data_IF_626278402671
#
_entry.id   IF_626278402671
#
_cell.length_a   1.000
_cell.length_b   1.000
_cell.length_c   1.000
_cell.angle_alpha   90.00
_cell.angle_beta   90.00
_cell.angle_gamma   90.00
#
_symmetry.space_group_name_H-M   'P 1'
#
loop_
_entity.id
_entity.type
_entity.pdbx_description
1 polymer ?
#
# COMPACT_ATOMS: atom_id res chain seq x y z
N UNK A 1 41.89 96.69 12.15
CA UNK A 1 40.40 97.43 12.75
C UNK A 1 40.31 96.03 14.45
N UNK A 2 40.38 97.10 14.78
CA UNK A 2 39.30 98.04 14.76
C UNK A 2 38.42 97.36 16.14
N UNK A 3 38.12 97.78 17.20
CA UNK A 3 37.79 98.42 18.17
C UNK A 3 38.08 97.77 19.46
N UNK A 4 38.96 98.42 20.40
CA UNK A 4 38.15 99.38 21.35
C UNK A 4 37.55 99.01 22.89
N UNK A 5 37.93 98.89 23.86
CA UNK A 5 38.84 100.22 24.33
C UNK A 5 38.27 99.59 26.16
N UNK A 6 39.33 99.12 26.65
CA UNK A 6 39.68 100.37 27.92
C UNK A 6 38.68 100.79 29.32
N UNK A 7 38.99 100.43 30.19
CA UNK A 7 38.89 100.97 31.18
C UNK A 7 39.20 99.98 32.59
N UNK A 8 40.57 100.20 33.19
CA UNK A 8 41.81 100.96 33.99
C UNK A 8 41.04 101.31 35.26
N UNK A 9 41.45 101.37 35.83
CA UNK A 9 41.54 102.01 37.54
C UNK A 9 42.42 100.85 38.87
N UNK A 10 43.66 100.97 39.24
CA UNK A 10 44.07 101.75 39.54
C UNK A 10 43.33 102.14 41.16
N UNK A 11 44.00 101.34 42.44
CA UNK A 11 45.70 101.17 42.40
C UNK A 11 45.59 101.41 43.93
N UNK A 12 47.12 101.43 44.90
CA UNK A 12 47.69 101.58 45.64
C UNK A 12 47.91 101.56 47.53
N UNK A 13 48.46 100.42 48.14
CA UNK A 13 49.15 101.35 48.77
C UNK A 13 48.39 101.57 50.36
N UNK A 14 48.96 101.68 51.36
CA UNK A 14 50.89 101.62 51.64
C UNK A 14 50.46 101.43 53.06
N UNK A 15 51.19 100.49 53.78
CA UNK A 15 51.85 101.08 55.19
C UNK A 15 50.45 101.08 56.39
N UNK A 16 50.56 101.33 57.89
CA UNK A 16 52.00 100.91 58.44
C UNK A 16 51.29 100.57 60.08
N UNK A 17 52.09 99.82 60.79
CA UNK A 17 52.07 99.43 62.13
C UNK A 17 51.05 100.34 63.25
N UNK A 18 50.91 99.41 64.20
CA UNK A 18 50.93 100.10 65.59
C UNK A 18 49.68 99.82 66.78
N UNK A 19 49.89 98.58 67.04
CA UNK A 19 49.14 98.31 68.27
C UNK A 19 48.49 98.38 69.40
N UNK A 20 47.65 97.27 69.38
CA UNK A 20 46.96 97.32 70.93
C UNK A 20 45.46 96.88 71.02
N UNK A 21 45.51 95.66 72.06
CA UNK A 21 44.57 95.22 72.81
C UNK A 21 42.94 95.19 72.64
N UNK A 22 42.52 94.19 72.59
CA UNK A 22 40.94 93.81 73.02
C UNK A 22 40.45 92.56 72.25
N UNK A 23 40.15 92.00 73.29
CA UNK A 23 39.25 90.69 73.18
C UNK A 23 38.10 90.69 72.78
N UNK A 24 37.80 89.44 71.68
CA UNK A 24 36.12 88.91 71.44
C UNK A 24 36.26 87.71 70.73
N UNK A 25 36.17 86.67 71.47
CA UNK A 25 35.24 85.63 71.80
C UNK A 25 35.07 84.82 70.00
N UNK A 26 35.72 83.97 70.29
CA UNK A 26 35.42 82.89 69.26
C UNK A 26 34.22 82.25 69.05
N UNK A 27 32.91 82.34 68.22
CA UNK A 27 32.01 81.70 68.81
C UNK A 27 32.62 79.91 67.50
N UNK A 28 32.47 78.76 68.72
CA UNK A 28 32.66 77.85 68.35
C UNK A 28 31.51 76.81 67.55
N UNK A 29 31.91 77.05 65.94
CA UNK A 29 30.25 76.74 65.15
C UNK A 29 29.89 75.20 65.93
N UNK A 30 29.20 74.65 65.92
CA UNK A 30 28.64 73.43 66.61
C UNK A 30 28.94 72.64 65.61
N UNK A 31 29.51 71.23 65.96
CA UNK A 31 29.28 70.14 65.03
C UNK A 31 27.94 69.72 64.59
N UNK A 32 27.80 69.22 62.92
CA UNK A 32 26.62 69.56 63.32
C UNK A 32 26.11 67.89 63.66
N UNK A 33 24.84 67.49 64.17
CA UNK A 33 24.29 66.26 64.48
C UNK A 33 24.32 65.32 63.46
N UNK A 34 23.96 63.96 63.54
CA UNK A 34 24.31 63.18 62.67
C UNK A 34 23.25 62.90 61.46
N UNK A 35 21.84 63.31 61.86
CA UNK A 35 20.45 63.91 61.51
C UNK A 35 20.57 64.51 60.43
N UNK A 36 21.19 65.47 60.92
CA UNK A 36 21.52 66.57 59.88
C UNK A 36 22.51 66.50 58.99
N UNK A 37 23.46 65.69 59.16
CA UNK A 37 24.72 65.32 58.77
C UNK A 37 23.91 64.65 57.13
N UNK A 38 23.22 63.60 58.00
CA UNK A 38 22.70 62.73 56.66
C UNK A 38 21.54 63.19 55.92
N UNK A 39 20.91 64.46 56.05
CA UNK A 39 20.00 65.10 55.23
C UNK A 39 20.80 66.04 54.60
N UNK A 40 21.65 66.63 54.60
CA UNK A 40 23.04 67.43 54.08
C UNK A 40 23.21 66.58 53.09
N UNK A 41 23.94 64.99 53.36
CA UNK A 41 24.35 64.30 52.71
C UNK A 41 23.40 64.08 51.62
N UNK A 42 22.49 63.92 51.94
CA UNK A 42 21.21 63.65 50.72
C UNK A 42 20.81 64.47 49.96
N UNK A 43 20.86 65.91 50.55
CA UNK A 43 20.61 66.78 49.49
C UNK A 43 21.72 67.28 48.34
N UNK A 44 23.10 67.28 48.83
CA UNK A 44 23.99 67.25 48.23
C UNK A 44 24.29 66.20 47.12
N UNK A 45 23.49 64.92 47.17
CA UNK A 45 23.81 63.94 46.28
C UNK A 45 22.31 64.48 44.96
N UNK A 46 21.46 64.75 45.67
CA UNK A 46 20.32 65.26 44.96
C UNK A 46 19.38 64.19 44.91
N UNK A 47 19.13 63.38 45.90
CA UNK A 47 17.98 62.43 45.85
C UNK A 47 16.71 62.65 46.55
N UNK A 48 15.92 61.93 46.42
CA UNK A 48 14.63 61.79 47.41
C UNK A 48 14.53 60.24 47.97
N UNK A 49 14.19 60.24 49.48
CA UNK A 49 13.90 59.11 49.72
C UNK A 49 13.46 57.99 49.34
N UNK A 50 12.25 58.36 48.41
CA UNK A 50 11.92 57.14 47.20
C UNK A 50 13.07 56.32 46.75
N UNK A 51 13.29 57.49 45.65
CA UNK A 51 14.96 57.01 45.53
C UNK A 51 16.03 56.09 46.14
N UNK A 52 16.21 56.52 47.44
CA UNK A 52 16.72 56.47 48.51
C UNK A 52 16.42 54.69 49.09
N UNK A 53 15.02 54.64 48.64
CA UNK A 53 14.70 53.21 49.74
C UNK A 53 14.76 52.22 48.55
N UNK A 54 14.34 52.82 46.56
CA UNK A 54 14.09 51.75 46.09
C UNK A 54 15.90 51.17 45.77
N UNK A 55 16.81 52.02 45.69
CA UNK A 55 18.28 51.73 45.71
C UNK A 55 18.84 50.76 46.85
N UNK A 56 18.61 50.96 48.37
CA UNK A 56 19.19 50.68 49.64
C UNK A 56 18.08 49.29 49.98
N UNK A 57 16.66 49.66 49.60
CA UNK A 57 16.34 48.44 49.96
C UNK A 57 15.85 48.71 51.53
N UNK A 58 16.22 50.10 51.70
CA UNK A 58 15.65 50.67 53.10
C UNK A 58 14.39 51.52 53.20
N UNK A 59 13.16 50.81 54.01
CA UNK A 59 11.93 51.73 53.63
C UNK A 59 11.63 52.91 53.98
N UNK A 60 11.36 53.69 53.49
CA UNK A 60 11.21 55.55 53.66
C UNK A 60 10.83 56.29 55.22
N UNK A 61 10.20 55.09 55.24
CA UNK A 61 9.71 55.51 57.25
C UNK A 61 10.95 55.31 58.42
N UNK A 62 11.57 54.53 57.55
CA UNK A 62 12.99 54.43 58.67
C UNK A 62 14.41 55.22 58.06
N UNK A 63 14.52 55.54 56.91
CA UNK A 63 15.14 56.52 56.04
C UNK A 63 14.76 58.01 56.90
N UNK A 64 13.83 58.27 56.91
CA UNK A 64 13.20 59.31 57.89
C UNK A 64 12.96 59.47 59.15
N UNK A 65 13.29 58.37 59.56
CA UNK A 65 13.61 58.32 61.20
C UNK A 65 15.01 58.53 61.11
N UNK A 66 15.68 57.92 60.24
CA UNK A 66 17.40 58.22 60.53
C UNK A 66 17.62 59.65 60.72
N UNK A 67 16.85 60.36 59.24
CA UNK A 67 16.99 62.00 59.27
C UNK A 67 16.41 62.87 60.71
N UNK A 68 15.59 62.40 61.05
CA UNK A 68 15.03 63.23 62.14
C UNK A 68 15.81 63.05 63.66
N UNK A 69 16.70 61.41 64.24
CA UNK A 69 17.18 61.10 65.12
C UNK A 69 15.92 60.11 65.94
N UNK A 70 15.01 59.55 65.26
CA UNK A 70 13.80 59.29 65.79
C UNK A 70 14.36 57.90 66.14
N UNK A 71 15.81 57.43 66.65
CA UNK A 71 16.20 55.93 66.41
C UNK A 71 15.02 54.93 67.06
N UNK A 72 14.24 55.01 68.20
CA UNK A 72 13.15 54.45 68.64
C UNK A 72 12.29 53.48 67.68
N UNK A 73 12.10 54.48 66.92
CA UNK A 73 11.30 53.87 65.82
C UNK A 73 11.60 53.13 64.33
N UNK A 74 12.81 52.72 64.78
CA UNK A 74 13.63 51.84 64.32
C UNK A 74 13.25 50.40 64.45
N UNK A 75 13.38 49.05 63.93
CA UNK A 75 13.31 47.48 64.44
C UNK A 75 14.22 47.29 65.46
N UNK A 76 14.95 47.33 66.09
CA UNK A 76 15.98 47.71 67.06
C UNK A 76 17.57 47.86 66.58
N UNK A 77 18.40 47.81 67.62
CA UNK A 77 19.64 48.44 67.68
C UNK A 77 20.84 48.14 66.34
N UNK A 78 20.50 46.34 66.24
CA UNK A 78 20.85 45.98 65.44
C UNK A 78 20.58 45.80 63.49
N UNK A 79 19.63 45.97 63.46
CA UNK A 79 19.30 46.69 62.43
C UNK A 79 19.10 48.47 61.73
N UNK A 80 19.30 49.44 62.91
CA UNK A 80 19.62 51.11 63.11
C UNK A 80 21.14 50.59 62.61
N UNK A 81 22.13 50.19 62.93
CA UNK A 81 23.20 49.85 62.61
C UNK A 81 23.64 49.44 60.78
N UNK A 82 22.78 48.60 60.60
CA UNK A 82 23.09 48.08 59.42
C UNK A 82 22.42 49.46 58.53
N UNK A 83 21.39 50.01 58.81
CA UNK A 83 20.69 50.80 57.89
C UNK A 83 21.68 52.16 58.30
N UNK A 84 22.27 52.55 59.00
CA UNK A 84 23.41 53.60 59.32
C UNK A 84 24.37 53.26 58.41
N UNK A 85 24.87 52.05 58.26
CA UNK A 85 25.85 51.92 57.31
C UNK A 85 25.68 51.71 55.93
N UNK A 86 24.74 51.05 55.43
CA UNK A 86 24.35 50.82 54.29
C UNK A 86 23.99 52.22 53.40
N UNK A 87 23.22 53.31 54.59
CA UNK A 87 23.03 54.96 54.17
C UNK A 87 24.39 55.71 53.87
N UNK A 88 24.84 55.57 54.84
CA UNK A 88 26.08 55.98 54.97
C UNK A 88 26.98 55.70 53.47
N UNK A 89 27.26 54.64 52.67
CA UNK A 89 27.90 54.16 51.91
C UNK A 89 27.11 54.83 50.69
N UNK A 90 25.47 54.64 51.12
CA UNK A 90 25.04 55.40 49.45
C UNK A 90 25.07 56.80 49.40
N UNK A 91 25.44 57.33 50.43
CA UNK A 91 25.54 58.80 50.68
C UNK A 91 26.99 59.50 50.26
N UNK A 92 28.00 58.33 49.99
CA UNK A 92 29.32 58.50 50.26
C UNK A 92 29.39 59.18 51.52
N UNK A 93 29.28 58.88 52.51
CA UNK A 93 30.04 58.95 54.02
C UNK A 93 30.80 57.65 54.27
N UNK A 94 31.93 57.80 55.18
CA UNK A 94 32.19 56.95 56.04
C UNK A 94 31.82 56.36 56.88
N UNK A 95 31.00 54.70 56.75
CA UNK A 95 30.28 54.35 56.85
C UNK A 95 30.10 54.04 58.86
N UNK A 96 32.10 53.96 59.07
CA UNK A 96 32.94 53.63 60.01
C UNK A 96 32.75 55.14 60.84
N UNK A 97 32.65 56.29 59.97
CA UNK A 97 32.90 57.91 61.43
C UNK A 97 31.07 58.01 61.26
N UNK A 98 30.13 57.71 60.47
CA UNK A 98 28.88 57.77 61.04
C UNK A 98 29.04 56.80 62.00
N UNK A 99 28.84 55.85 62.08
CA UNK A 99 28.93 54.86 63.14
C UNK A 99 29.19 55.32 64.43
N UNK A 100 30.68 55.80 64.18
CA UNK A 100 31.47 56.44 65.56
C UNK A 100 30.63 57.46 66.15
N UNK A 101 29.81 58.74 65.35
CA UNK A 101 29.21 59.67 66.01
C UNK A 101 27.59 58.97 66.15
N UNK A 102 27.17 57.98 65.61
CA UNK A 102 25.86 57.48 66.17
C UNK A 102 26.11 56.86 67.34
N UNK A 103 27.14 56.42 68.19
CA UNK A 103 27.13 55.62 69.04
C UNK A 103 27.78 56.78 70.42
N UNK A 104 28.34 57.73 69.99
CA UNK A 104 29.10 59.18 71.02
C UNK A 104 27.87 59.46 70.93
N UNK A 105 26.82 60.08 70.09
CA UNK A 105 25.21 60.79 70.49
C UNK A 105 24.21 60.10 71.87
N UNK A 106 24.67 58.49 71.26
CA UNK A 106 23.35 57.81 71.80
C UNK A 106 23.85 57.82 73.70
N UNK A 107 25.29 58.11 73.97
CA UNK A 107 25.38 58.07 75.69
C UNK A 107 25.99 56.79 75.03
N UNK A 108 26.49 55.80 74.19
CA UNK A 108 27.00 54.24 74.59
C UNK A 108 28.42 54.14 74.73
N UNK A 109 28.51 54.33 75.91
CA UNK A 109 29.81 53.96 76.46
C UNK A 109 30.46 52.95 75.59
N UNK A 110 31.81 52.71 74.91
CA UNK A 110 32.59 51.67 74.75
C UNK A 110 32.39 50.49 75.80
N UNK A 111 31.87 49.69 75.28
CA UNK A 111 32.53 48.50 76.14
C UNK A 111 33.85 48.41 76.71
N UNK A 112 34.78 48.24 76.97
CA UNK A 112 35.95 47.45 77.80
C UNK A 112 35.64 46.03 76.70
N UNK A 113 36.27 45.91 75.94
CA UNK A 113 36.50 44.09 74.98
C UNK A 113 36.87 43.66 76.27
N UNK A 114 35.98 42.48 76.94
CA UNK A 114 36.24 41.70 77.64
C UNK A 114 37.76 41.02 76.99
N UNK A 115 38.88 41.07 77.32
CA UNK A 115 40.02 40.49 76.74
C UNK A 115 39.24 38.98 76.92
N UNK A 116 39.21 38.09 75.76
CA UNK A 116 39.31 36.62 75.59
C UNK A 116 40.08 36.82 74.71
N UNK A 117 40.88 36.34 76.12
CA UNK A 117 42.52 35.38 75.24
C UNK A 117 41.80 34.86 73.72
N UNK A 118 42.66 35.48 72.59
CA UNK A 118 42.32 34.90 71.67
C UNK A 118 43.54 33.88 71.92
N UNK A 119 43.28 32.34 71.65
CA UNK A 119 44.36 31.83 71.61
C UNK A 119 45.04 32.08 70.12
N UNK A 120 46.25 32.44 70.11
CA UNK A 120 46.98 32.72 68.39
C UNK A 120 46.25 31.69 67.38
N UNK A 121 46.10 31.95 66.40
CA UNK A 121 45.97 31.32 65.64
C UNK A 121 47.35 30.87 65.49
N UNK A 122 48.04 30.02 65.86
CA UNK A 122 48.59 28.80 65.19
C UNK A 122 47.49 28.28 64.07
N UNK A 123 48.58 28.48 62.81
CA UNK A 123 48.32 28.09 61.42
C UNK A 123 48.02 26.30 62.21
N UNK A 124 46.39 26.16 62.41
CA UNK A 124 45.93 24.22 62.70
C UNK A 124 46.20 23.19 61.37
N UNK A 125 47.56 23.41 61.65
CA UNK A 125 47.36 21.36 60.81
C UNK A 125 46.27 21.29 60.75
N UNK A 126 45.98 20.12 59.39
CA UNK A 126 44.56 20.06 59.09
C UNK A 126 44.23 18.91 60.11
N UNK A 127 42.98 19.10 60.68
CA UNK A 127 42.50 18.26 61.96
C UNK A 127 42.48 16.22 60.92
N UNK A 128 43.13 16.27 61.43
CA UNK A 128 42.94 14.27 61.02
C UNK A 128 41.18 14.13 61.26
N UNK A 129 40.38 13.92 60.19
CA UNK A 129 39.19 13.52 60.15
C UNK A 129 39.01 11.84 61.83
N UNK A 130 38.77 12.71 62.73
CA UNK A 130 38.12 11.70 63.95
C UNK A 130 36.87 10.93 63.21
N UNK A 131 37.17 10.09 63.31
CA UNK A 131 36.05 8.58 63.37
C UNK A 131 34.67 8.76 63.94
N UNK A 132 34.20 9.90 64.48
CA UNK A 132 32.73 9.55 65.41
C UNK A 132 32.14 9.07 64.87
N UNK A 133 31.52 7.92 65.92
CA UNK A 133 30.03 7.01 64.59
C UNK A 133 28.75 7.38 64.17
N UNK A 134 29.04 8.70 64.44
CA UNK A 134 27.76 9.86 64.11
C UNK A 134 27.79 10.11 62.80
N UNK A 135 29.31 10.91 62.38
CA UNK A 135 29.71 10.95 60.72
C UNK A 135 29.71 9.54 60.24
N UNK A 136 30.21 8.52 60.68
CA UNK A 136 30.27 7.09 60.29
C UNK A 136 28.40 7.15 59.34
N UNK A 137 27.99 6.93 60.11
CA UNK A 137 26.25 6.86 60.38
C UNK A 137 25.84 7.92 59.42
N UNK A 138 25.46 9.19 59.68
CA UNK A 138 25.34 10.21 58.15
C UNK A 138 25.65 10.06 56.96
N UNK A 139 27.67 9.42 56.53
CA UNK A 139 28.03 9.14 55.57
C UNK A 139 27.23 7.88 54.68
N UNK A 140 26.91 7.02 55.92
CA UNK A 140 25.87 5.66 55.55
C UNK A 140 24.75 5.97 54.45
N UNK A 141 24.23 7.04 55.42
CA UNK A 141 22.52 7.07 55.51
C UNK A 141 22.69 8.27 53.82
N UNK A 142 23.76 8.69 53.67
CA UNK A 142 24.05 10.21 52.29
C UNK A 142 24.02 9.20 51.73
N UNK A 143 25.10 7.70 51.66
CA UNK A 143 25.44 6.89 50.47
C UNK A 143 24.15 6.43 50.33
N UNK A 144 23.03 6.00 51.55
CA UNK A 144 22.19 4.46 50.75
C UNK A 144 20.99 5.99 50.04
N UNK A 145 20.66 7.17 50.85
CA UNK A 145 19.54 8.22 49.51
C UNK A 145 20.26 8.28 48.56
N UNK A 146 21.20 8.30 47.91
CA UNK A 146 22.35 8.27 46.73
C UNK A 146 22.36 6.77 45.62
N UNK A 147 22.25 5.99 46.73
CA UNK A 147 22.01 4.58 46.12
C UNK A 147 20.64 4.57 45.81
N UNK A 148 19.56 4.85 46.51
CA UNK A 148 18.68 4.85 45.86
C UNK A 148 18.10 5.62 45.30
N UNK A 149 18.40 6.98 45.04
CA UNK A 149 18.09 7.95 44.21
C UNK A 149 18.64 7.51 42.23
N UNK A 150 19.88 7.03 42.30
CA UNK A 150 20.69 6.16 41.45
C UNK A 150 19.70 4.85 41.08
N UNK A 151 19.33 4.10 41.82
CA UNK A 151 18.46 3.21 41.54
C UNK A 151 16.83 3.76 40.86
N UNK A 152 16.37 4.68 41.80
CA UNK A 152 15.27 5.42 40.57
C UNK A 152 15.43 6.22 40.04
N UNK A 153 16.82 6.59 39.52
CA UNK A 153 16.91 7.10 38.09
C UNK A 153 17.08 6.08 36.84
N UNK A 154 17.84 4.92 37.01
CA UNK A 154 17.84 4.23 36.08
C UNK A 154 16.47 3.45 36.32
N UNK A 155 15.94 3.49 37.06
CA UNK A 155 14.06 2.78 37.21
C UNK A 155 13.43 3.15 35.50
N UNK A 156 13.45 4.52 36.38
CA UNK A 156 12.63 5.38 35.57
C UNK A 156 13.33 6.00 34.32
N UNK A 157 14.56 5.57 34.13
CA UNK A 157 14.94 5.50 32.51
C UNK A 157 14.79 4.96 31.49
N UNK A 158 14.79 3.44 32.58
CA UNK A 158 13.95 2.14 31.79
C UNK A 158 12.27 2.18 31.22
N UNK A 159 11.85 2.80 32.25
CA UNK A 159 10.39 3.17 32.38
C UNK A 159 9.80 4.58 31.28
N UNK A 160 11.14 5.29 30.60
CA UNK A 160 10.87 6.05 29.71
C UNK A 160 11.48 6.15 28.36
N UNK A 161 12.28 5.37 28.36
CA UNK A 161 12.91 4.72 26.57
C UNK A 161 11.81 4.03 25.81
N UNK A 162 11.06 4.59 24.61
CA UNK A 162 10.37 4.12 23.93
C UNK A 162 10.81 2.61 23.27
N UNK A 163 9.84 1.73 22.96
CA UNK A 163 10.65 0.39 22.62
C UNK A 163 10.60 0.78 21.25
N UNK A 164 12.10 0.35 20.35
CA UNK A 164 11.96 0.41 18.91
C UNK A 164 11.19 -0.72 18.15
N UNK A 165 11.10 0.15 17.26
CA UNK A 165 10.13 -1.18 16.07
C UNK A 165 10.77 -0.17 14.40
N UNK A 166 11.34 -1.12 14.10
CA UNK A 166 12.00 -1.02 12.32
C UNK A 166 11.26 -2.78 11.83
N UNK A 167 10.97 -2.27 10.44
CA UNK A 167 10.88 -3.11 9.13
C UNK A 167 12.43 -3.73 8.33
N UNK A 168 12.87 -5.01 8.59
CA UNK A 168 13.25 -5.24 7.60
C UNK A 168 12.89 -5.48 6.10
N UNK A 169 11.60 -6.52 6.62
CA UNK A 169 11.21 -6.74 5.15
C UNK A 169 9.47 -6.43 5.07
N UNK A 170 9.21 -5.62 4.47
CA UNK A 170 9.90 -5.30 3.59
C UNK A 170 10.57 -3.88 3.48
N UNK A 171 11.59 -4.04 2.86
CA UNK A 171 12.73 -2.69 3.47
C UNK A 171 12.08 -1.31 3.27
N UNK A 172 11.28 -1.06 2.51
CA UNK A 172 9.92 0.16 2.00
C UNK A 172 8.84 0.02 2.42
N UNK A 173 8.16 0.96 2.46
CA UNK A 173 6.62 1.45 3.06
C UNK A 173 6.00 0.64 2.00
N UNK A 174 6.32 0.66 0.49
CA UNK A 174 5.21 0.47 -0.45
C UNK A 174 5.91 -0.78 -1.24
N UNK A 175 5.40 -1.88 -0.77
CA UNK A 175 5.72 -3.33 -2.11
C UNK A 175 5.13 -3.76 -2.52
N UNK A 176 5.51 -4.52 -4.43
CA UNK A 176 4.99 -4.75 -5.43
C UNK A 176 5.31 -6.37 -4.99
N UNK A 177 4.13 -7.31 -4.75
CA UNK A 177 4.23 -8.49 -4.79
C UNK A 177 4.36 -9.06 -6.42
N UNK A 178 4.81 -10.49 -6.28
CA UNK A 178 4.27 -11.04 -7.62
C UNK A 178 2.66 -11.64 -7.55
N UNK A 179 2.43 -11.56 -8.58
CA UNK A 179 1.12 -11.34 -9.20
C UNK A 179 0.08 -13.20 -8.42
N UNK A 180 0.73 -13.82 -8.41
CA UNK A 180 0.77 -15.25 -7.83
C UNK A 180 1.03 -14.78 -6.18
N UNK A 181 1.12 -14.02 -4.95
CA UNK A 181 1.47 -13.85 -4.31
C UNK A 181 -0.03 -14.04 -3.52
N UNK A 182 -0.15 -15.15 -2.26
CA UNK A 182 -0.87 -15.09 -1.59
C UNK A 182 -0.84 -14.73 -0.64
N UNK A 183 0.48 -15.03 0.22
CA UNK A 183 1.09 -14.68 1.62
C UNK A 183 2.27 -13.82 1.19
N UNK A 184 2.81 -12.40 2.51
CA UNK A 184 3.85 -12.32 2.62
C UNK A 184 4.38 -12.62 4.10
N UNK A 185 5.29 -13.04 4.30
CA UNK A 185 6.50 -12.42 5.54
C UNK A 185 6.84 -11.35 5.76
N UNK A 186 5.95 -10.53 6.62
CA UNK A 186 6.54 -9.87 7.59
C UNK A 186 7.99 -9.76 8.75
N UNK A 187 8.95 -8.89 8.21
CA UNK A 187 10.21 -9.43 9.18
C UNK A 187 10.54 -7.64 9.60
N UNK A 188 11.10 -8.03 11.12
CA UNK A 188 11.84 -6.71 11.79
C UNK A 188 12.01 -6.85 12.82
N UNK A 189 12.72 -5.93 13.61
CA UNK A 189 13.23 -5.61 14.92
C UNK A 189 12.26 -5.04 15.87
N UNK A 190 12.44 -5.52 16.91
CA UNK A 190 11.73 -4.82 18.18
C UNK A 190 12.59 -4.82 19.52
N UNK A 191 11.74 -3.84 20.75
CA UNK A 191 12.43 -4.60 21.88
C UNK A 191 12.02 -6.24 22.06
N UNK A 192 13.55 -6.98 22.61
CA UNK A 192 13.37 -8.23 23.23
C UNK A 192 12.00 -8.48 23.97
N UNK A 193 11.38 -9.44 23.59
CA UNK A 193 10.53 -10.23 23.94
C UNK A 193 9.19 -9.13 23.93
N UNK A 194 9.39 -8.43 23.08
CA UNK A 194 7.87 -7.25 22.89
C UNK A 194 6.97 -8.07 22.16
N UNK A 195 5.56 -7.34 22.25
CA UNK A 195 4.26 -8.20 21.23
C UNK A 195 4.61 -6.88 20.13
N UNK A 196 4.77 -7.58 18.97
CA UNK A 196 4.21 -7.03 17.83
C UNK A 196 3.15 -7.57 17.21
N UNK A 197 2.00 -6.08 17.17
CA UNK A 197 0.55 -6.76 16.30
C UNK A 197 0.71 -6.07 14.51
N UNK A 198 -0.17 -6.72 13.84
CA UNK A 198 -0.28 -6.47 13.04
C UNK A 198 -1.90 -6.60 12.47
N UNK A 199 -2.38 -4.89 12.09
CA UNK A 199 -3.31 -4.47 11.89
C UNK A 199 -3.81 -4.71 10.58
N UNK A 200 -4.77 -5.10 10.02
CA UNK A 200 -5.46 -5.53 8.98
C UNK A 200 -6.83 -4.50 8.94
N UNK A 201 -7.28 -3.34 8.06
CA UNK A 201 -8.28 -2.79 7.99
C UNK A 201 -9.39 -3.60 7.81
N UNK A 202 -10.45 -4.21 8.66
CA UNK A 202 -11.14 -5.02 7.84
C UNK A 202 -11.42 -6.29 8.13
N UNK A 203 -10.08 -6.55 9.29
CA UNK A 203 -9.97 -8.06 9.77
C UNK A 203 -10.55 -8.05 11.28
N UNK A 204 -11.41 -8.78 11.89
CA UNK A 204 -11.32 -8.65 13.01
C UNK A 204 -10.87 -9.08 13.81
N UNK A 205 -9.26 -9.73 14.21
CA UNK A 205 -8.69 -10.18 14.50
C UNK A 205 -6.86 -9.90 14.16
N UNK A 206 -6.11 -9.16 14.65
CA UNK A 206 -4.71 -8.16 14.38
C UNK A 206 -3.91 -9.97 14.59
N UNK A 207 -2.91 -10.24 13.34
CA UNK A 207 -1.73 -10.95 13.87
C UNK A 207 -0.87 -10.15 14.92
N UNK A 208 -0.46 -11.56 15.77
CA UNK A 208 0.06 -11.03 17.21
C UNK A 208 1.37 -11.94 16.88
N UNK A 209 2.84 -11.49 17.34
CA UNK A 209 4.09 -12.46 17.26
C UNK A 209 4.95 -11.70 18.82
N UNK A 210 5.01 -12.59 19.26
CA UNK A 210 6.24 -11.79 20.49
C UNK A 210 7.79 -12.02 19.55
N UNK A 211 8.60 -10.74 19.89
CA UNK A 211 9.89 -10.84 19.48
C UNK A 211 10.63 -11.68 20.44
N UNK A 212 11.55 -12.18 19.44
CA UNK A 212 12.61 -13.16 20.16
C UNK A 212 13.66 -12.75 21.05
N UNK A 213 14.22 -13.33 21.16
CA UNK A 213 15.57 -12.52 22.90
C UNK A 213 16.40 -11.95 22.12
N UNK A 214 16.65 -11.57 20.91
CA UNK A 214 17.94 -11.01 20.09
C UNK A 214 16.77 -9.74 19.56
N UNK A 215 15.78 -9.61 20.03
CA UNK A 215 14.58 -8.42 18.69
C UNK A 215 14.33 -8.78 17.91
N UNK A 216 14.45 -9.36 17.26
CA UNK A 216 13.94 -9.78 15.72
C UNK A 216 12.76 -10.87 16.05
N UNK A 217 11.92 -10.62 14.74
CA UNK A 217 9.87 -10.97 14.60
C UNK A 217 9.88 -10.95 13.57
N UNK A 218 8.91 -12.48 13.23
CA UNK A 218 8.25 -12.15 12.05
C UNK A 218 6.98 -13.00 12.31
N UNK A 219 6.41 -12.82 10.98
CA UNK A 219 4.70 -12.90 10.86
C UNK A 219 4.46 -13.02 9.95
N UNK A 220 3.41 -14.49 9.28
CA UNK A 220 3.35 -14.55 7.67
C UNK A 220 1.88 -13.77 7.64
N UNK A 221 0.99 -12.65 6.95
CA UNK A 221 0.28 -11.85 6.58
C UNK A 221 -0.11 -12.65 5.10
N UNK A 222 -1.95 -12.34 5.62
CA UNK A 222 -2.17 -13.06 4.12
C UNK A 222 -2.93 -12.06 2.89
N UNK A 223 -1.98 -12.54 1.62
CA UNK A 223 -2.35 -11.29 0.74
C UNK A 223 -3.78 -11.48 -0.23
N UNK A 224 -4.15 -10.58 -0.31
CA UNK A 224 -5.14 -10.13 -1.65
C UNK A 224 -4.91 -9.57 -2.96
N UNK A 225 -5.41 -9.64 -3.81
CA UNK A 225 -5.22 -9.24 -5.18
C UNK A 225 -5.75 -7.40 -4.75
N UNK A 226 -4.83 -6.38 -5.57
CA UNK A 226 -5.16 -5.69 -5.23
C UNK A 226 -3.85 -4.65 -3.82
N UNK A 227 -4.54 -4.02 -2.99
CA UNK A 227 -3.75 -2.94 -2.00
C UNK A 227 -3.71 -3.93 -1.08
N UNK A 228 -3.26 -4.66 -0.61
CA UNK A 228 -3.04 -4.70 0.77
C UNK A 228 -2.40 -3.75 2.05
N UNK A 229 -3.10 -3.27 3.30
CA UNK A 229 -2.31 -2.43 4.25
C UNK A 229 -2.59 -3.17 5.43
N UNK A 230 -1.23 -2.81 6.03
CA UNK A 230 -1.03 -3.45 6.94
C UNK A 230 0.18 -2.19 8.14
N UNK A 231 -0.46 -2.70 9.68
CA UNK A 231 -0.72 -1.41 10.69
C UNK A 231 0.15 -1.89 12.16
N UNK A 232 1.61 -1.66 11.44
CA UNK A 232 2.66 -2.72 12.75
C UNK A 232 2.92 -1.64 13.85
N UNK A 233 2.27 -2.34 15.04
CA UNK A 233 3.01 -1.81 15.81
C UNK A 233 3.37 -2.93 17.31
N UNK A 234 3.97 -2.54 17.96
CA UNK A 234 4.94 -3.06 19.44
C UNK A 234 4.58 -2.79 20.65
N UNK A 235 4.47 -3.17 21.50
CA UNK A 235 4.41 -3.31 22.70
C UNK A 235 5.27 -4.14 23.58
N UNK A 236 5.78 -3.25 24.29
CA UNK A 236 7.21 -3.47 25.33
C UNK A 236 6.65 -4.38 26.73
N UNK A 237 7.01 -5.40 27.20
CA UNK A 237 6.70 -6.80 28.11
C UNK A 237 6.38 -6.01 29.38
N UNK A 238 7.54 -5.01 29.57
CA UNK A 238 7.56 -4.77 31.10
C UNK A 238 7.13 -3.38 31.37
N UNK A 239 6.54 -2.78 30.66
CA UNK A 239 6.33 -1.07 30.97
C UNK A 239 4.31 -1.17 30.32
N UNK A 240 4.04 -2.30 29.01
CA UNK A 240 3.12 -1.86 28.23
C UNK A 240 3.11 -1.06 27.65
N UNK A 241 4.25 -0.21 27.40
CA UNK A 241 4.00 1.19 26.83
C UNK A 241 3.97 0.44 25.33
N UNK A 242 3.15 1.22 23.70
CA UNK A 242 3.05 1.23 22.70
C UNK A 242 3.88 1.99 21.79
N UNK A 243 4.21 1.23 21.03
CA UNK A 243 5.48 1.92 19.97
C UNK A 243 5.23 3.70 19.88
N UNK A 244 5.68 4.42 19.40
CA UNK A 244 5.70 6.31 19.49
C UNK A 244 5.14 5.57 17.77
N UNK A 245 6.17 5.36 17.10
CA UNK A 245 5.58 5.49 15.62
C UNK A 245 5.23 3.98 14.85
N UNK A 246 4.19 3.81 15.03
CA UNK A 246 3.93 2.68 14.11
C UNK A 246 3.84 2.47 12.41
N UNK A 247 4.16 1.61 12.63
CA UNK A 247 4.82 1.38 10.36
C UNK A 247 3.60 0.89 10.03
N UNK A 248 3.37 1.88 8.90
CA UNK A 248 2.37 1.71 7.82
C UNK A 248 3.18 0.46 6.68
N UNK A 249 2.31 -0.45 6.38
CA UNK A 249 3.21 -1.24 4.93
C UNK A 249 1.70 -0.99 4.19
N UNK A 250 2.03 -1.05 2.75
CA UNK A 250 1.51 -0.92 1.69
C UNK A 250 1.87 -2.42 1.01
N UNK A 251 1.38 -3.13 0.78
CA UNK A 251 1.69 -4.14 -0.12
C UNK A 251 0.68 -4.54 -1.65
N UNK A 252 0.81 -4.40 -2.27
CA UNK A 252 0.45 -4.03 -3.71
C UNK A 252 0.83 -5.58 -4.63
N UNK A 253 -0.31 -6.73 -4.64
CA UNK A 253 -0.44 -7.86 -5.56
C UNK A 253 -1.20 -6.88 -6.55
N UNK A 254 -0.64 -7.21 -7.99
CA UNK A 254 -1.27 -7.00 -8.94
C UNK A 254 -2.45 -8.09 -9.76
N UNK A 255 -3.43 -7.33 -10.21
CA UNK A 255 -4.46 -8.19 -11.06
C UNK A 255 -3.89 -8.70 -12.17
N UNK A 256 -4.02 -10.16 -12.12
CA UNK A 256 -3.54 -10.80 -13.09
C UNK A 256 -4.37 -10.48 -14.68
N UNK A 257 -3.77 -9.28 -15.31
CA UNK A 257 -4.48 -9.27 -16.40
C UNK A 257 -5.60 -10.13 -17.05
N UNK A 258 -6.18 -10.99 -17.79
CA UNK A 258 -6.68 -11.44 -18.36
C UNK A 258 -7.10 -10.90 -19.61
N UNK A 259 -5.68 -11.81 -20.44
CA UNK A 259 -5.51 -11.40 -21.79
C UNK A 259 -6.87 -12.40 -22.52
N UNK A 260 -7.04 -11.55 -23.51
CA UNK A 260 -7.88 -12.67 -24.41
C UNK A 260 -7.03 -13.37 -25.56
N UNK A 261 -7.57 -14.21 -25.86
CA UNK A 261 -6.54 -15.07 -26.98
C UNK A 261 -6.40 -14.83 -28.14
N UNK A 262 -5.07 -14.29 -29.03
CA UNK A 262 -5.20 -14.38 -30.57
C UNK A 262 -5.59 -15.53 -31.54
N UNK A 263 -6.07 -15.75 -32.49
CA UNK A 263 -7.02 -16.68 -33.00
C UNK A 263 -6.46 -15.83 -34.53
N UNK A 264 -5.73 -16.94 -35.45
CA UNK A 264 -4.93 -16.99 -36.96
C UNK A 264 -5.71 -17.86 -37.34
N UNK A 265 -6.76 -17.95 -38.70
CA UNK A 265 -6.83 -19.20 -39.17
C UNK A 265 -6.38 -19.10 -40.90
N UNK A 266 -5.88 -20.18 -40.69
CA UNK A 266 -4.84 -20.56 -42.18
C UNK A 266 -5.76 -21.01 -43.11
N UNK A 267 -6.83 -21.99 -42.74
CA UNK A 267 -7.24 -23.06 -43.58
C UNK A 267 -8.92 -22.86 -42.02
N UNK A 268 -9.98 -22.82 -42.98
CA UNK A 268 -10.25 -22.69 -44.65
C UNK A 268 -9.66 -20.82 -45.07
N UNK A 269 -9.47 -19.89 -45.88
CA UNK A 269 -9.54 -18.99 -46.32
C UNK A 269 -11.05 -18.87 -46.75
N UNK A 270 -11.56 -17.42 -46.21
CA UNK A 270 -12.85 -17.25 -46.21
C UNK A 270 -13.21 -17.11 -48.38
N UNK A 271 -15.14 -17.78 -48.15
CA UNK A 271 -14.79 -17.44 -49.70
C UNK A 271 -14.38 -18.77 -50.24
N UNK A 272 -13.65 -19.48 -49.98
CA UNK A 272 -12.99 -20.56 -50.75
C UNK A 272 -13.96 -22.17 -50.79
N UNK A 273 -13.72 -22.36 -52.15
CA UNK A 273 -14.66 -23.75 -52.11
C UNK A 273 -14.10 -25.12 -52.23
N UNK A 274 -13.96 -26.27 -51.65
CA UNK A 274 -13.90 -27.40 -51.62
C UNK A 274 -14.58 -28.60 -52.14
N UNK A 275 -13.89 -29.53 -52.45
CA UNK A 275 -14.57 -30.24 -53.48
C UNK A 275 -14.89 -31.73 -52.52
N UNK A 276 -15.64 -32.15 -52.24
CA UNK A 276 -15.56 -33.79 -51.24
C UNK A 276 -16.14 -33.36 -50.23
N UNK A 277 -16.27 -31.95 -49.48
CA UNK A 277 -17.02 -32.34 -48.11
C UNK A 277 -15.87 -31.89 -46.91
N UNK A 278 -14.86 -32.61 -47.34
CA UNK A 278 -13.15 -32.32 -45.94
C UNK A 278 -13.04 -30.73 -46.41
N UNK A 279 -12.82 -30.66 -45.04
CA UNK A 279 -12.85 -29.44 -45.25
C UNK A 279 -11.34 -28.88 -44.19
N UNK A 280 -10.06 -28.66 -44.30
CA UNK A 280 -9.56 -28.56 -43.32
C UNK A 280 -9.11 -27.02 -42.49
N UNK A 281 -9.57 -27.43 -41.14
CA UNK A 281 -9.65 -25.98 -39.96
C UNK A 281 -8.24 -26.22 -39.31
N UNK A 282 -7.33 -24.87 -39.91
CA UNK A 282 -6.36 -25.32 -39.46
C UNK A 282 -5.71 -23.21 -38.82
N UNK A 283 -5.13 -23.57 -37.88
CA UNK A 283 -4.69 -22.16 -37.38
C UNK A 283 -3.42 -21.84 -36.22
N UNK A 284 -3.51 -21.05 -35.95
CA UNK A 284 -2.40 -20.42 -34.71
C UNK A 284 -3.32 -19.73 -33.89
N UNK A 285 -3.60 -20.07 -32.20
CA UNK A 285 -3.66 -19.20 -31.48
C UNK A 285 -2.85 -19.13 -29.81
N UNK A 286 -2.81 -17.92 -29.41
CA UNK A 286 -2.10 -17.72 -28.45
C UNK A 286 -3.01 -17.75 -27.05
N UNK A 287 -3.05 -18.30 -25.61
CA UNK A 287 -3.53 -17.89 -24.42
C UNK A 287 -4.68 -19.20 -24.91
N UNK A 288 -5.08 -19.93 -25.66
CA UNK A 288 -6.43 -20.92 -25.20
C UNK A 288 -5.65 -22.40 -25.44
N UNK A 289 -5.95 -22.81 -24.64
CA UNK A 289 -5.93 -24.33 -24.67
C UNK A 289 -6.98 -25.22 -25.65
N UNK A 290 -8.11 -24.79 -25.84
CA UNK A 290 -8.69 -25.35 -27.00
C UNK A 290 -9.67 -24.63 -27.46
N UNK A 291 -10.03 -24.99 -29.19
CA UNK A 291 -10.88 -24.39 -30.03
C UNK A 291 -11.74 -25.37 -30.64
N UNK A 292 -13.14 -24.12 -30.34
CA UNK A 292 -14.47 -25.60 -30.79
C UNK A 292 -14.79 -24.31 -32.07
N UNK A 293 -15.33 -25.64 -33.08
CA UNK A 293 -15.44 -25.14 -34.58
C UNK A 293 -16.79 -25.87 -34.34
N UNK A 294 -17.86 -24.64 -35.42
CA UNK A 294 -18.85 -24.99 -34.88
C UNK A 294 -19.44 -24.32 -36.74
N UNK A 295 -20.36 -25.33 -37.38
CA UNK A 295 -20.51 -24.79 -39.02
C UNK A 295 -22.22 -25.20 -38.67
N UNK A 296 -22.57 -23.45 -39.73
CA UNK A 296 -23.96 -23.26 -40.10
C UNK A 296 -24.38 -23.63 -42.02
N UNK A 297 -25.46 -24.02 -41.99
CA UNK A 297 -25.69 -23.99 -43.48
C UNK A 297 -26.42 -22.81 -43.80
N UNK A 298 -25.88 -22.46 -45.27
CA UNK A 298 -26.51 -21.11 -45.72
C UNK A 298 -27.18 -20.96 -47.00
N UNK A 299 -27.48 -22.37 -46.99
CA UNK A 299 -28.45 -22.89 -48.66
C UNK A 299 -26.98 -23.59 -49.90
N UNK A 300 -28.34 -23.77 -50.75
CA UNK A 300 -27.45 -24.43 -51.99
C UNK A 300 -25.95 -23.33 -52.41
N UNK A 301 -24.97 -24.13 -53.05
CA UNK A 301 -24.20 -23.56 -54.05
C UNK A 301 -24.88 -22.56 -54.86
N UNK A 302 -24.35 -21.19 -55.21
CA UNK A 302 -24.71 -20.28 -55.79
C UNK A 302 -25.10 -20.70 -57.19
N UNK A 303 -26.14 -20.05 -58.15
CA UNK A 303 -26.50 -21.12 -59.05
C UNK A 303 -27.93 -21.92 -59.69
N UNK A 304 -28.53 -22.88 -57.97
CA UNK A 304 -29.39 -23.35 -58.62
C UNK A 304 -31.00 -22.58 -57.98
N UNK A 305 -31.65 -22.45 -58.64
CA UNK A 305 -32.87 -22.55 -58.09
C UNK A 305 -33.67 -22.89 -56.95
N UNK A 306 -34.12 -22.08 -55.97
CA UNK A 306 -34.82 -22.92 -54.58
C UNK A 306 -35.33 -23.85 -54.70
N UNK A 307 -35.06 -25.11 -54.20
CA UNK A 307 -36.32 -26.51 -54.79
C UNK A 307 -37.94 -25.81 -54.18
N UNK A 308 -38.73 -25.95 -55.04
CA UNK A 308 -39.92 -25.89 -54.89
C UNK A 308 -40.97 -26.03 -53.71
N UNK A 309 -40.96 -25.35 -52.39
CA UNK A 309 -41.69 -25.46 -51.31
C UNK A 309 -42.82 -26.62 -51.42
N UNK A 310 -42.65 -27.67 -50.60
CA UNK A 310 -43.75 -28.32 -50.81
C UNK A 310 -45.11 -28.03 -49.86
N UNK A 311 -46.20 -27.66 -50.99
CA UNK A 311 -47.45 -28.03 -50.91
C UNK A 311 -48.03 -28.00 -49.38
N UNK A 312 -48.64 -27.80 -48.50
CA UNK A 312 -48.30 -28.14 -46.75
C UNK A 312 -50.29 -28.71 -47.32
N UNK A 313 -50.08 -30.15 -47.30
CA UNK A 313 -51.26 -31.29 -47.09
C UNK A 313 -51.77 -30.91 -45.76
N UNK A 314 -52.88 -31.03 -45.00
CA UNK A 314 -53.17 -30.44 -43.54
C UNK A 314 -53.12 -32.13 -43.03
N UNK A 315 -52.16 -32.23 -42.59
CA UNK A 315 -52.24 -33.77 -41.51
C UNK A 315 -52.92 -33.04 -40.49
N UNK A 316 -53.96 -34.04 -39.54
CA UNK A 316 -55.10 -33.90 -38.49
C UNK A 316 -53.86 -33.66 -37.32
N UNK A 317 -54.71 -33.15 -36.03
CA UNK A 317 -54.43 -32.69 -34.57
C UNK A 317 -53.38 -33.61 -34.36
N UNK A 318 -52.02 -33.18 -33.80
CA UNK A 318 -51.69 -34.44 -32.53
C UNK A 318 -52.40 -33.98 -31.22
N UNK A 319 -52.22 -35.06 -30.18
CA UNK A 319 -52.48 -34.81 -28.79
C UNK A 319 -51.06 -34.34 -28.20
N UNK A 320 -51.03 -33.43 -27.46
CA UNK A 320 -50.06 -32.83 -26.47
C UNK A 320 -49.22 -33.74 -25.90
N UNK A 321 -47.88 -34.10 -26.41
CA UNK A 321 -46.52 -34.01 -24.98
C UNK A 321 -46.35 -33.17 -24.09
N UNK A 322 -45.72 -33.93 -22.89
CA UNK A 322 -45.35 -33.34 -21.51
C UNK A 322 -43.96 -33.21 -22.02
N UNK A 323 -43.60 -31.55 -21.68
CA UNK A 323 -42.21 -31.68 -20.74
C UNK A 323 -41.07 -31.81 -22.05
N UNK A 324 -40.81 -31.15 -22.97
CA UNK A 324 -39.29 -31.24 -23.66
C UNK A 324 -38.34 -30.52 -23.25
N UNK A 325 -36.98 -31.48 -22.51
CA UNK A 325 -35.84 -30.28 -22.15
C UNK A 325 -36.25 -29.53 -23.44
N UNK A 326 -34.75 -28.38 -23.68
CA UNK A 326 -34.44 -27.41 -24.25
C UNK A 326 -33.63 -28.58 -25.36
N UNK A 327 -33.76 -28.61 -26.70
CA UNK A 327 -32.96 -29.28 -27.76
C UNK A 327 -31.07 -28.51 -27.59
N UNK A 328 -30.01 -29.56 -27.34
CA UNK A 328 -29.07 -29.38 -27.32
C UNK A 328 -28.43 -28.87 -28.79
N UNK A 329 -27.81 -27.70 -28.79
CA UNK A 329 -27.27 -27.22 -29.90
C UNK A 329 -26.55 -28.37 -30.02
N UNK A 330 -26.21 -28.50 -31.97
CA UNK A 330 -25.85 -29.79 -32.47
C UNK A 330 -24.08 -28.97 -31.83
N UNK A 331 -23.05 -30.17 -30.93
CA UNK A 331 -22.02 -29.68 -30.41
C UNK A 331 -21.03 -29.38 -31.27
N UNK A 332 -20.80 -28.36 -31.25
CA UNK A 332 -18.82 -28.41 -32.30
C UNK A 332 -17.87 -29.04 -31.67
N UNK A 333 -17.47 -29.22 -32.84
CA UNK A 333 -16.10 -30.29 -32.43
C UNK A 333 -15.09 -29.55 -31.85
N UNK A 334 -14.48 -29.68 -30.66
CA UNK A 334 -13.57 -29.29 -29.85
C UNK A 334 -12.12 -29.74 -30.09
N UNK A 335 -11.29 -28.74 -30.21
CA UNK A 335 -10.01 -29.74 -30.94
C UNK A 335 -8.87 -28.84 -29.77
N UNK A 336 -7.94 -29.64 -29.45
CA UNK A 336 -6.92 -29.10 -28.17
C UNK A 336 -6.04 -28.60 -29.23
N UNK A 337 -5.36 -27.53 -28.55
CA UNK A 337 -3.99 -26.46 -28.89
C UNK A 337 -2.79 -26.99 -28.90
N UNK A 338 -1.78 -27.50 -29.47
CA UNK A 338 -0.75 -27.67 -29.60
C UNK A 338 0.53 -26.86 -28.74
N UNK A 339 1.34 -27.50 -28.12
CA UNK A 339 2.29 -26.34 -27.21
C UNK A 339 2.70 -25.28 -27.84
N UNK A 340 3.02 -25.34 -29.13
CA UNK A 340 3.58 -24.45 -30.46
C UNK A 340 2.02 -23.31 -30.28
N UNK A 341 0.99 -23.48 -29.67
CA UNK A 341 -0.06 -22.88 -30.58
C UNK A 341 -1.00 -23.01 -31.74
N UNK A 342 -0.91 -24.45 -32.20
CA UNK A 342 -1.52 -24.93 -33.62
C UNK A 342 -2.16 -25.61 -33.31
N UNK A 343 -3.53 -25.41 -33.96
CA UNK A 343 -4.58 -26.58 -34.30
C UNK A 343 -4.41 -27.20 -35.47
N UNK A 344 -5.22 -28.15 -35.30
CA UNK A 344 -5.56 -28.58 -37.35
C UNK A 344 -7.06 -29.42 -36.99
N UNK A 345 -7.90 -30.10 -37.51
CA UNK A 345 -9.09 -30.83 -37.39
C UNK A 345 -9.73 -30.82 -38.94
N UNK A 346 -10.30 -31.78 -39.05
CA UNK A 346 -10.91 -31.89 -40.25
C UNK A 346 -12.37 -31.88 -40.48
N UNK A 347 -12.90 -31.00 -40.76
CA UNK A 347 -14.67 -30.88 -40.79
C UNK A 347 -15.33 -31.35 -42.27
N UNK A 348 -15.75 -32.15 -41.94
CA UNK A 348 -16.65 -33.28 -43.05
C UNK A 348 -18.26 -32.15 -43.21
N UNK A 349 -18.13 -31.56 -44.32
CA UNK A 349 -19.37 -30.96 -44.74
C UNK A 349 -20.10 -31.30 -45.67
N UNK A 350 -21.39 -31.39 -46.02
CA UNK A 350 -22.31 -31.62 -47.66
C UNK A 350 -22.26 -30.54 -48.14
N UNK A 351 -22.58 -31.06 -49.64
CA UNK A 351 -22.23 -29.66 -50.12
C UNK A 351 -23.64 -28.37 -50.29
N UNK A 352 -23.51 -27.89 -50.65
CA UNK A 352 -23.56 -26.14 -50.26
C UNK A 352 -22.69 -25.57 -49.59
N UNK A 353 -23.57 -23.92 -49.35
CA UNK A 353 -22.58 -23.09 -48.74
C UNK A 353 -22.62 -22.69 -47.01
N UNK A 354 -21.68 -22.83 -46.86
CA UNK A 354 -21.45 -23.15 -45.00
C UNK A 354 -20.69 -22.03 -44.42
N UNK A 355 -21.20 -21.51 -43.56
CA UNK A 355 -20.74 -20.66 -42.17
C UNK A 355 -19.59 -21.60 -41.47
N UNK A 356 -18.34 -21.41 -40.95
CA UNK A 356 -17.47 -22.36 -39.85
C UNK A 356 -17.21 -20.75 -39.14
N UNK A 357 -17.73 -21.09 -37.70
CA UNK A 357 -16.77 -20.21 -36.76
C UNK A 357 -16.13 -21.48 -35.51
N UNK A 358 -15.23 -20.56 -35.72
CA UNK A 358 -13.56 -20.89 -34.98
C UNK A 358 -13.50 -20.39 -33.99
N UNK A 359 -13.88 -20.81 -33.09
CA UNK A 359 -13.56 -19.93 -31.18
C UNK A 359 -12.45 -20.52 -30.37
N UNK A 360 -11.75 -19.76 -30.12
CA UNK A 360 -10.66 -20.17 -28.90
C UNK A 360 -11.11 -18.96 -27.56
N UNK A 361 -10.61 -20.31 -26.44
CA UNK A 361 -11.21 -20.09 -25.27
C UNK A 361 -10.15 -20.19 -24.55
N UNK A 362 -9.47 -19.03 -23.22
CA UNK A 362 -8.84 -18.92 -22.98
C UNK A 362 -9.03 -19.39 -21.42
N UNK A 363 -8.30 -19.79 -20.53
CA UNK A 363 -8.45 -20.65 -19.37
C UNK A 363 -9.25 -19.55 -18.27
N UNK A 364 -9.32 -18.67 -18.06
CA UNK A 364 -9.62 -17.90 -17.67
C UNK A 364 -11.46 -16.97 -18.09
N UNK A 365 -11.80 -17.85 -19.36
CA UNK A 365 -13.31 -17.33 -20.23
C UNK A 365 -12.98 -16.57 -21.18
N UNK A 366 -12.08 -16.16 -21.71
CA UNK A 366 -12.00 -15.04 -22.79
C UNK A 366 -11.56 -15.47 -24.12
N UNK A 367 -12.63 -14.95 -25.17
CA UNK A 367 -12.98 -16.00 -26.38
C UNK A 367 -12.54 -15.15 -27.46
N UNK A 368 -11.92 -15.51 -28.40
CA UNK A 368 -11.68 -15.01 -29.85
C UNK A 368 -12.25 -15.56 -30.89
N UNK A 369 -13.35 -15.24 -31.70
CA UNK A 369 -13.68 -16.28 -32.91
C UNK A 369 -13.81 -15.53 -33.98
N UNK A 370 -13.52 -16.39 -35.13
CA UNK A 370 -13.72 -15.91 -36.78
C UNK A 370 -14.46 -16.62 -37.04
N UNK A 371 -14.83 -16.45 -38.52
CA UNK A 371 -15.72 -16.79 -38.97
C UNK A 371 -15.40 -17.05 -40.33
N UNK A 372 -15.80 -18.11 -41.51
CA UNK A 372 -15.16 -18.05 -42.62
C UNK A 372 -16.55 -18.91 -43.21
N UNK A 373 -16.98 -18.50 -44.36
CA UNK A 373 -17.37 -19.04 -45.51
C UNK A 373 -17.38 -19.52 -46.20
N UNK A 374 -17.67 -21.02 -46.42
CA UNK A 374 -17.01 -21.83 -47.55
C UNK A 374 -18.03 -22.52 -48.45
N UNK A 375 -17.73 -22.99 -49.62
CA UNK A 375 -18.79 -23.80 -50.48
C UNK A 375 -18.28 -24.98 -50.83
N UNK A 376 -18.77 -25.71 -50.42
CA UNK A 376 -18.50 -27.04 -51.02
C UNK A 376 -19.68 -27.71 -51.88
N UNK A 377 -18.62 -28.02 -53.20
CA UNK A 377 -19.49 -28.19 -54.41
C UNK A 377 -18.90 -30.05 -54.40
N UNK A 378 -20.07 -30.73 -54.63
CA UNK A 378 -19.79 -32.37 -54.28
C UNK A 378 -19.68 -32.86 -56.23
N UNK A 379 -18.22 -32.74 -56.70
CA UNK A 379 -18.01 -33.69 -58.00
C UNK A 379 -18.27 -35.29 -58.02
N UNK A 380 -18.09 -35.58 -56.66
CA UNK A 380 -17.89 -37.47 -56.52
C UNK A 380 -19.56 -37.78 -56.81
N UNK A 381 -19.43 -39.03 -56.57
CA UNK A 381 -20.46 -39.89 -56.68
C UNK A 381 -21.18 -40.65 -55.20
N UNK A 382 -21.82 -40.07 -54.89
CA UNK A 382 -22.78 -40.88 -53.61
C UNK A 382 -23.99 -41.04 -53.65
N UNK A 383 -23.60 -42.48 -53.76
CA UNK A 383 -24.98 -43.32 -54.18
C UNK A 383 -25.67 -44.10 -52.91
N UNK A 384 -26.59 -43.73 -52.03
CA UNK A 384 -27.03 -44.76 -51.46
C UNK A 384 -28.26 -45.73 -52.58
N UNK A 385 -28.42 -46.52 -51.91
CA UNK A 385 -28.67 -48.14 -52.60
C UNK A 385 -29.20 -48.72 -51.93
N UNK A 386 -31.21 -48.69 -51.84
CA UNK A 386 -31.88 -49.09 -50.86
C UNK A 386 -33.12 -50.59 -51.67
N UNK A 387 -32.66 -51.85 -50.79
CA UNK A 387 -33.61 -52.88 -51.42
C UNK A 387 -34.96 -52.48 -50.74
N UNK A 388 -35.60 -52.98 -51.38
CA UNK A 388 -37.24 -52.86 -50.88
C UNK A 388 -37.94 -53.90 -51.74
N UNK A 389 -38.95 -54.66 -51.23
CA UNK A 389 -39.87 -55.83 -51.60
C UNK A 389 -39.45 -56.93 -51.97
N UNK A 390 -38.30 -56.88 -51.69
CA UNK A 390 -37.72 -58.48 -51.83
C UNK A 390 -36.04 -58.45 -51.69
N UNK A 391 -35.38 -59.52 -52.13
CA UNK A 391 -33.94 -60.02 -51.63
C UNK A 391 -33.44 -59.41 -53.46
N UNK A 392 -32.47 -58.62 -53.22
CA UNK A 392 -31.45 -58.41 -54.79
C UNK A 392 -30.26 -58.85 -54.77
N UNK A 393 -29.76 -59.44 -55.74
CA UNK A 393 -27.96 -59.24 -56.11
C UNK A 393 -27.88 -58.18 -56.58
N UNK A 394 -26.49 -57.80 -56.06
CA UNK A 394 -25.82 -56.76 -56.64
C UNK A 394 -24.08 -56.86 -56.89
N UNK A 395 -23.89 -56.52 -57.89
CA UNK A 395 -22.36 -56.00 -58.27
C UNK A 395 -22.32 -54.55 -58.73
N UNK A 396 -21.04 -53.70 -57.96
CA UNK A 396 -20.91 -52.84 -57.88
C UNK A 396 -19.72 -52.40 -58.08
N UNK A 397 -19.46 -51.52 -59.04
CA UNK A 397 -17.50 -50.92 -59.22
C UNK A 397 -17.74 -49.34 -58.90
N UNK A 398 -17.17 -48.75 -58.14
CA UNK A 398 -16.68 -47.52 -57.88
C UNK A 398 -15.40 -47.09 -58.96
N UNK A 399 -15.93 -46.05 -59.37
CA UNK A 399 -14.32 -45.25 -60.40
C UNK A 399 -14.00 -46.62 -61.24
N UNK A 400 -14.71 -47.03 -62.27
CA UNK A 400 -14.32 -48.22 -62.88
C UNK A 400 -13.81 -49.29 -62.19
N UNK A 401 -13.43 -49.81 -60.60
CA UNK A 401 -12.99 -50.85 -60.25
C UNK A 401 -14.01 -51.71 -59.44
N UNK A 402 -14.01 -52.84 -59.35
CA UNK A 402 -15.06 -53.47 -58.51
C UNK A 402 -15.13 -53.01 -56.49
N UNK A 403 -16.10 -52.77 -56.17
CA UNK A 403 -15.85 -52.52 -54.83
C UNK A 403 -15.62 -53.56 -53.62
N UNK A 404 -14.28 -52.94 -52.92
CA UNK A 404 -13.93 -53.91 -52.17
C UNK A 404 -14.28 -54.80 -51.17
N UNK A 405 -15.74 -54.29 -50.66
CA UNK A 405 -16.29 -54.72 -50.15
C UNK A 405 -17.35 -56.13 -50.62
N UNK A 406 -16.95 -56.52 -51.78
CA UNK A 406 -18.27 -57.28 -52.67
C UNK A 406 -17.26 -58.62 -52.91
N UNK A 407 -17.84 -59.62 -53.12
CA UNK A 407 -17.00 -60.47 -53.71
C UNK A 407 -17.07 -60.67 -55.48
N UNK A 408 -16.13 -61.17 -56.63
CA UNK A 408 -16.30 -61.37 -58.09
C UNK A 408 -17.58 -61.63 -58.15
N UNK A 409 -17.92 -62.51 -57.77
CA UNK A 409 -19.52 -62.98 -57.97
C UNK A 409 -20.40 -62.37 -57.46
N UNK A 410 -20.53 -61.04 -57.04
CA UNK A 410 -21.27 -59.98 -56.36
C UNK A 410 -22.49 -60.54 -55.52
N UNK A 411 -22.88 -59.57 -54.61
CA UNK A 411 -23.78 -60.39 -53.17
C UNK A 411 -25.10 -59.89 -53.42
N UNK A 412 -25.82 -61.09 -52.74
CA UNK A 412 -27.39 -60.98 -52.14
C UNK A 412 -27.53 -59.97 -51.19
N UNK A 413 -28.29 -58.66 -51.64
CA UNK A 413 -28.85 -58.44 -50.25
C UNK A 413 -30.39 -58.41 -49.63
N UNK A 414 -30.52 -58.70 -48.64
CA UNK A 414 -32.32 -59.13 -47.92
C UNK A 414 -33.32 -57.56 -48.03
N UNK A 415 -34.08 -58.27 -48.29
CA UNK A 415 -35.38 -56.38 -48.26
C UNK A 415 -35.17 -55.70 -46.93
N UNK A 416 -35.07 -54.88 -46.89
CA UNK A 416 -35.31 -53.42 -46.11
C UNK A 416 -33.28 -52.85 -45.80
N UNK A 417 -32.45 -53.90 -46.78
CA UNK A 417 -30.87 -53.13 -46.23
C UNK A 417 -30.76 -51.55 -47.09
N UNK A 418 -29.99 -50.76 -46.61
CA UNK A 418 -29.44 -49.26 -47.04
C UNK A 418 -27.86 -49.77 -47.48
N UNK A 419 -27.33 -49.05 -47.90
CA UNK A 419 -26.28 -49.60 -48.90
C UNK A 419 -25.38 -48.22 -49.18
N UNK A 420 -24.18 -47.32 -48.90
CA UNK A 420 -23.63 -46.74 -49.52
C UNK A 420 -22.34 -46.94 -50.48
N UNK A 421 -22.43 -46.51 -51.52
CA UNK A 421 -21.23 -46.13 -52.22
C UNK A 421 -20.85 -44.66 -52.74
N UNK A 422 -19.48 -44.35 -52.71
CA UNK A 422 -18.95 -43.30 -52.81
C UNK A 422 -17.66 -43.39 -53.83
N UNK A 423 -17.98 -42.93 -54.89
CA UNK A 423 -16.79 -42.64 -55.93
C UNK A 423 -16.46 -41.22 -56.04
N UNK A 424 -15.88 -40.88 -57.32
CA UNK A 424 -14.59 -39.61 -57.25
C UNK A 424 -15.14 -39.48 -59.26
N UNK A 425 -15.09 -39.78 -59.63
CA UNK A 425 -16.06 -40.15 -60.92
C UNK A 425 -17.43 -40.63 -61.57
N UNK A 426 -17.41 -42.09 -61.00
CA UNK A 426 -18.75 -42.81 -61.16
C UNK A 426 -18.92 -43.74 -60.09
N UNK A 427 -19.91 -44.78 -60.26
CA UNK A 427 -20.97 -45.53 -59.48
C UNK A 427 -21.32 -46.12 -60.68
N UNK A 428 -21.16 -47.46 -60.82
CA UNK A 428 -21.83 -48.56 -61.73
C UNK A 428 -22.38 -49.48 -60.67
N UNK A 429 -23.60 -49.90 -61.08
CA UNK A 429 -24.74 -50.99 -59.99
C UNK A 429 -25.06 -52.15 -61.17
N UNK A 430 -24.70 -53.24 -61.02
CA UNK A 430 -25.40 -54.31 -61.46
C UNK A 430 -26.44 -54.80 -60.37
N UNK A 431 -27.68 -54.78 -61.01
CA UNK A 431 -28.96 -55.70 -59.65
C UNK A 431 -29.17 -56.68 -60.57
N UNK A 432 -29.53 -57.96 -59.97
CA UNK A 432 -30.60 -58.87 -60.39
C UNK A 432 -31.79 -58.43 -60.76
N UNK A 433 -32.75 -57.55 -59.97
CA UNK A 433 -33.93 -56.82 -60.03
C UNK A 433 -34.12 -55.55 -59.42
N UNK A 434 -33.98 -54.86 -60.80
CA UNK A 434 -33.81 -53.43 -60.65
C UNK A 434 -35.29 -52.93 -59.74
N UNK A 435 -36.59 -53.42 -60.30
CA UNK A 435 -37.94 -52.91 -59.46
C UNK A 435 -37.45 -52.77 -58.23
N UNK A 436 -36.40 -53.60 -57.74
CA UNK A 436 -36.54 -53.68 -55.91
C UNK A 436 -35.47 -52.66 -55.53
N UNK A 437 -34.70 -52.31 -56.06
CA UNK A 437 -33.60 -51.28 -55.83
C UNK A 437 -33.80 -49.79 -56.37
N UNK A 438 -33.71 -49.39 -55.13
CA UNK A 438 -34.27 -47.89 -54.92
C UNK A 438 -33.02 -47.16 -55.33
N UNK A 439 -32.52 -45.80 -55.86
CA UNK A 439 -31.31 -45.58 -55.62
C UNK A 439 -31.93 -43.82 -55.15
N UNK A 440 -30.82 -43.24 -54.41
CA UNK A 440 -30.72 -42.06 -53.94
C UNK A 440 -28.65 -41.06 -54.36
N UNK A 441 -28.78 -40.54 -55.50
CA UNK A 441 -27.71 -39.82 -56.05
C UNK A 441 -27.54 -38.63 -55.40
N UNK A 442 -26.70 -38.73 -54.65
CA UNK A 442 -25.89 -36.88 -53.72
C UNK A 442 -26.92 -35.89 -53.15
N UNK A 443 -28.27 -37.52 -52.50
CA UNK A 443 -28.98 -37.06 -51.58
C UNK A 443 -30.22 -36.45 -52.69
N UNK A 444 -30.21 -36.89 -54.10
CA UNK A 444 -31.81 -36.96 -54.84
C UNK A 444 -32.17 -38.02 -54.97
N UNK A 445 -33.30 -38.31 -54.53
CA UNK A 445 -34.13 -39.29 -54.68
C UNK A 445 -34.50 -39.98 -56.12
N UNK A 446 -34.00 -41.33 -56.92
CA UNK A 446 -34.37 -41.49 -58.30
C UNK A 446 -35.21 -42.63 -58.29
N UNK A 447 -35.39 -43.21 -57.15
CA UNK A 447 -36.55 -44.23 -56.88
C UNK A 447 -35.99 -46.02 -57.86
N UNK A 448 -37.08 -46.31 -58.22
CA UNK A 448 -36.44 -47.73 -59.07
C UNK A 448 -36.60 -47.17 -60.52
N UNK A 449 -34.89 -47.80 -61.08
CA UNK A 449 -34.83 -46.86 -62.16
C UNK A 449 -35.25 -48.33 -63.31
N UNK A 450 -36.13 -49.54 -63.14
CA UNK A 450 -36.07 -50.90 -64.16
C UNK A 450 -37.60 -51.64 -63.22
N UNK A 451 -37.57 -52.43 -64.28
CA UNK A 451 -39.15 -53.51 -63.89
C UNK A 451 -38.43 -54.44 -62.93
N UNK A 452 -39.10 -55.11 -61.93
CA UNK A 452 -39.13 -55.97 -61.08
C UNK A 452 -38.34 -57.53 -61.87
N UNK A 453 -37.35 -57.78 -61.91
CA UNK A 453 -37.10 -59.46 -61.42
C UNK A 453 -36.31 -59.41 -63.25
N UNK A 454 -36.30 -57.92 -63.72
CA UNK A 454 -35.11 -57.88 -64.64
C UNK A 454 -33.30 -57.83 -64.63
N UNK A 455 -32.57 -58.20 -64.50
CA UNK A 455 -31.43 -57.92 -64.39
C UNK A 455 -30.40 -56.23 -65.60
N UNK A 456 -30.22 -55.43 -65.09
CA UNK A 456 -29.81 -54.51 -65.36
C UNK A 456 -28.55 -53.67 -64.68
N UNK A 457 -27.84 -52.88 -65.54
CA UNK A 457 -27.13 -52.03 -65.25
C UNK A 457 -27.20 -51.00 -65.21
N UNK A 458 -27.18 -49.43 -64.22
CA UNK A 458 -27.00 -48.25 -64.24
C UNK A 458 -25.60 -47.78 -63.93
N UNK A 459 -25.38 -46.57 -64.54
CA UNK A 459 -24.19 -46.36 -64.44
C UNK A 459 -24.74 -44.41 -64.03
N UNK A 460 -23.88 -44.13 -62.60
CA UNK A 460 -24.63 -42.89 -62.48
C UNK A 460 -23.13 -41.98 -62.16
N UNK A 461 -23.51 -41.64 -63.28
CA UNK A 461 -22.24 -40.25 -63.63
C UNK A 461 -22.69 -39.00 -63.43
N UNK A 462 -22.74 -38.32 -62.62
CA UNK A 462 -23.30 -36.64 -62.74
C UNK A 462 -22.14 -36.14 -63.52
N UNK A 463 -22.37 -34.81 -64.25
CA UNK A 463 -24.10 -34.22 -63.87
C UNK A 463 -24.84 -35.20 -64.72
N UNK A 464 -24.30 -36.61 -65.70
CA UNK A 464 -25.14 -36.82 -66.51
C UNK A 464 -26.04 -37.48 -66.20
N UNK A 465 -27.48 -37.64 -66.09
CA UNK A 465 -28.51 -38.52 -65.93
C UNK A 465 -28.13 -39.94 -65.57
N UNK A 466 -28.97 -40.73 -64.91
CA UNK A 466 -28.24 -42.19 -64.75
C UNK A 466 -28.69 -43.01 -66.45
N UNK A 467 -27.65 -43.78 -66.45
CA UNK A 467 -27.45 -44.67 -67.71
C UNK A 467 -27.76 -45.77 -68.05
N UNK A 468 -28.18 -46.95 -68.59
CA UNK A 468 -28.51 -48.00 -68.60
C UNK A 468 -26.98 -48.51 -69.65
N UNK A 469 -26.33 -49.86 -69.13
CA UNK A 469 -25.23 -49.87 -69.45
C UNK A 469 -25.54 -51.44 -69.81
N UNK A 470 -24.24 -52.18 -71.03
CA UNK A 470 -24.26 -53.52 -70.95
C UNK A 470 -23.52 -54.35 -70.35
N UNK A 471 -22.92 -53.81 -69.14
CA UNK A 471 -21.35 -54.43 -68.22
C UNK A 471 -22.08 -55.53 -67.47
N UNK A 472 -21.53 -57.12 -67.52
CA UNK A 472 -22.37 -57.67 -66.84
C UNK A 472 -20.98 -58.37 -65.43
#
# INVERSE_FOLDING_TARGET
MSMGDDARRDGAALGAAGRAGGRSADAVEPVPSLPDRLVAARERKGVDLLRVERDTKIRVRYLAALERGAYRELPGAVYTKGFLRNYAIYLNLDPEDVLRQWRRERGDQVPTEPVVVAPTTILEAPRPLTFSPSVVVAALMTFGVILFGVYLAVQLLRFAKPPTLDLVNPATAIFNADETATSFRLEGTSTPGATVTVEVPGRGQPYRVTALSDGTWSVEVELRRGQNQFDVNAVDPETGKPTETPRRIVINVPYLPIQAPTLTVTQPQDGTTFENGAIPVEGLTSNATTVVVRSTYLGPPDGLPPAPTPVPTPAPASPEPAGTAMPEEPGGLTVRVGADGSFTTPLELTEGRWSITITATSPEGKTASLNRTVTVAYRGVNLVVTIEGGDAWLKVWVDGVLDASMPQSGKVYAAGRTITFRGTTSVEVRTGSSGFTQYTLNGVPLGALGKPGVPETWLFQPPAPPQLTQRR
#
